data_IF_942703050774
#
_entry.id   IF_942703050774
#
_cell.length_a   1.000
_cell.length_b   1.000
_cell.length_c   1.000
_cell.angle_alpha   90.00
_cell.angle_beta   90.00
_cell.angle_gamma   90.00
#
_symmetry.space_group_name_H-M   'P 1'
#
loop_
_entity.id
_entity.type
_entity.pdbx_description
1 polymer ?
#
# COMPACT_ATOMS: atom_id res chain seq x y z
N UNK A 1 4.30 4.27 -9.45
CA UNK A 1 4.66 4.30 -8.25
C UNK A 1 3.67 3.70 -7.27
N UNK A 2 4.25 3.04 -6.37
CA UNK A 2 3.28 3.14 -4.56
C UNK A 2 2.83 4.31 -4.60
N UNK A 3 1.83 4.23 -3.85
CA UNK A 3 0.90 5.06 -2.86
C UNK A 3 1.41 5.52 -1.92
N UNK A 4 2.07 4.61 -1.30
CA UNK A 4 3.21 4.77 0.18
C UNK A 4 4.65 5.78 0.12
N UNK A 5 5.07 5.64 -1.85
CA UNK A 5 6.23 6.70 -1.85
C UNK A 5 5.78 8.10 -2.62
N UNK A 6 4.19 8.33 -2.97
CA UNK A 6 3.93 9.32 -3.60
C UNK A 6 3.14 9.94 -2.43
N UNK A 7 3.37 9.36 -0.82
CA UNK A 7 2.91 10.29 0.18
C UNK A 7 2.00 9.65 1.10
N UNK A 8 1.22 8.93 0.32
CA UNK A 8 0.00 8.15 0.92
C UNK A 8 0.61 7.70 2.79
N UNK A 9 -0.60 8.31 3.67
CA UNK A 9 -0.82 7.90 5.29
C UNK A 9 0.34 8.49 5.56
N UNK A 10 0.45 9.71 6.16
CA UNK A 10 1.57 10.30 6.34
C UNK A 10 1.85 10.24 8.26
N UNK A 11 0.24 10.01 9.07
CA UNK A 11 0.18 9.48 10.42
C UNK A 11 1.09 8.22 10.41
N UNK A 12 0.90 7.21 9.64
CA UNK A 12 1.57 6.07 9.84
C UNK A 12 3.08 5.84 9.82
N UNK A 13 3.18 6.40 8.68
CA UNK A 13 5.00 7.08 8.40
C UNK A 13 5.81 7.61 9.75
N UNK A 14 4.95 8.63 9.97
CA UNK A 14 5.34 9.08 11.02
C UNK A 14 5.60 8.56 12.35
N UNK A 15 4.51 7.71 12.33
CA UNK A 15 4.66 6.29 13.70
C UNK A 15 5.28 5.69 13.53
N UNK A 16 5.66 5.06 12.64
CA UNK A 16 6.84 4.07 12.02
C UNK A 16 8.34 4.48 12.29
N UNK A 17 8.23 6.17 11.67
CA UNK A 17 9.60 6.81 11.74
C UNK A 17 10.09 6.84 13.38
N UNK A 18 9.13 7.07 14.40
CA UNK A 18 9.22 7.54 15.63
C UNK A 18 9.34 6.25 16.45
N UNK A 19 9.17 4.55 16.04
CA UNK A 19 9.42 3.39 16.41
C UNK A 19 10.82 3.52 17.16
N UNK A 20 11.40 2.08 17.81
CA UNK A 20 12.54 2.10 18.11
C UNK A 20 12.84 0.50 16.84
N UNK A 21 13.82 1.34 16.10
CA UNK A 21 14.22 0.36 15.25
C UNK A 21 14.96 0.64 13.91
N UNK A 22 15.25 0.13 13.13
CA UNK A 22 15.46 0.40 11.55
C UNK A 22 14.38 0.96 10.60
N UNK A 23 13.24 1.39 11.13
CA UNK A 23 11.79 1.36 10.63
C UNK A 23 11.72 2.47 9.60
N UNK A 24 12.72 3.15 9.26
CA UNK A 24 13.21 3.52 8.14
C UNK A 24 13.72 3.18 7.11
N UNK A 25 14.65 2.42 7.23
CA UNK A 25 15.16 1.53 6.38
C UNK A 25 14.52 0.48 5.48
N UNK A 26 13.04 -0.15 5.98
CA UNK A 26 12.23 -0.76 5.00
C UNK A 26 10.97 -0.20 4.79
N UNK A 27 10.90 0.98 4.67
CA UNK A 27 9.68 1.64 4.43
C UNK A 27 8.98 0.63 3.13
N UNK A 28 8.92 0.19 2.13
CA UNK A 28 7.99 -0.43 1.74
C UNK A 28 8.00 -1.78 1.95
N UNK A 29 8.42 -2.45 3.32
CA UNK A 29 7.57 -3.62 3.93
C UNK A 29 6.89 -2.97 5.23
N UNK A 30 7.14 -1.93 5.45
CA UNK A 30 6.16 -1.16 6.64
C UNK A 30 4.94 -1.26 5.65
N UNK A 31 5.06 -0.65 4.65
CA UNK A 31 3.52 -0.44 3.92
C UNK A 31 2.94 -1.74 3.66
N UNK A 32 3.90 -2.75 3.21
CA UNK A 32 3.27 -4.48 2.91
C UNK A 32 2.37 -4.82 4.08
N UNK A 33 3.34 -4.66 5.55
CA UNK A 33 2.79 -5.40 7.14
C UNK A 33 1.52 -4.43 7.02
N UNK A 34 1.35 -3.52 6.66
CA UNK A 34 0.10 -2.47 6.96
C UNK A 34 -1.01 -3.31 6.31
N UNK A 35 -0.68 -3.13 4.93
CA UNK A 35 -1.43 -3.84 3.78
C UNK A 35 -1.81 -5.04 4.18
N UNK A 36 -1.42 -6.09 4.91
CA UNK A 36 -1.39 -7.33 5.50
C UNK A 36 -2.36 -7.50 6.33
N UNK A 37 -2.21 -6.50 7.25
CA UNK A 37 -3.51 -6.04 8.38
C UNK A 37 -4.59 -6.18 8.07
N UNK A 38 -4.58 -4.62 6.58
CA UNK A 38 -5.90 -4.45 6.44
C UNK A 38 -6.68 -5.49 5.40
N UNK A 39 -5.85 -6.17 4.80
CA UNK A 39 -6.19 -7.45 4.22
C UNK A 39 -6.96 -8.59 4.43
N UNK A 40 -6.31 -9.10 6.32
CA UNK A 40 -6.75 -9.83 7.15
C UNK A 40 -8.04 -9.04 7.68
N UNK A 41 -7.96 -8.05 7.77
CA UNK A 41 -9.50 -7.24 8.54
C UNK A 41 -10.69 -7.22 7.90
N UNK A 42 -10.37 -7.13 6.33
CA UNK A 42 -11.39 -7.14 5.30
C UNK A 42 -11.52 -8.40 4.37
N UNK A 43 -11.08 -9.10 5.12
CA UNK A 43 -10.76 -10.54 4.00
C UNK A 43 -12.30 -11.46 3.59
N UNK A 44 -13.23 -10.93 4.35
CA UNK A 44 -14.63 -11.21 4.21
C UNK A 44 -15.09 -10.42 2.71
N UNK A 45 -14.49 -9.05 2.88
CA UNK A 45 -14.96 -7.88 1.66
C UNK A 45 -14.28 -8.78 0.57
N UNK A 46 -13.36 -8.70 0.56
CA UNK A 46 -12.27 -9.19 -0.88
C UNK A 46 -12.75 -10.77 -1.18
N UNK A 47 -13.41 -11.16 -0.77
CA UNK A 47 -14.28 -13.08 -0.96
C UNK A 47 -15.56 -12.38 -1.33
N UNK A 48 -15.88 -10.72 -1.62
CA UNK A 48 -17.31 -11.16 -2.18
C UNK A 48 -17.18 -10.79 -3.58
N UNK A 49 -16.55 -10.89 -4.58
CA UNK A 49 -16.31 -11.36 -5.76
C UNK A 49 -14.85 -10.38 -6.13
N UNK A 50 -14.60 -10.17 -7.92
CA UNK A 50 -13.71 -9.85 -8.46
C UNK A 50 -13.90 -8.32 -8.44
N UNK A 51 -14.83 -7.90 -8.32
CA UNK A 51 -14.95 -6.22 -8.22
C UNK A 51 -14.52 -5.70 -6.56
N UNK A 52 -14.04 -6.41 -5.59
CA UNK A 52 -13.64 -5.86 -4.58
C UNK A 52 -12.64 -5.69 -4.44
N UNK A 53 -12.47 -4.11 -4.37
CA UNK A 53 -11.17 -3.27 -3.91
C UNK A 53 -10.90 -2.54 -2.75
N UNK A 54 -9.88 -2.43 -2.43
CA UNK A 54 -9.45 -2.07 -1.31
C UNK A 54 -8.00 -1.17 -1.41
N UNK A 55 -8.35 -0.16 -0.68
CA UNK A 55 -7.28 0.97 -0.90
C UNK A 55 -6.10 1.02 -0.22
N UNK A 56 -4.50 0.66 -0.55
CA UNK A 56 -3.94 -0.08 0.36
C UNK A 56 -2.85 1.12 0.36
N UNK A 57 -1.67 0.61 1.28
CA UNK A 57 -0.48 1.46 1.23
C UNK A 57 0.56 1.08 -0.06
N UNK A 58 0.38 -0.06 -0.63
CA UNK A 58 1.03 -0.88 -1.93
C UNK A 58 0.20 -0.76 -2.74
N UNK A 59 -0.43 -0.04 -2.98
CA UNK A 59 -1.60 0.20 -4.04
C UNK A 59 -2.87 -0.13 -4.09
N UNK A 60 -3.82 0.01 -5.17
CA UNK A 60 -4.61 -0.25 -5.06
C UNK A 60 -5.05 -2.26 -5.13
N UNK A 61 -5.88 -3.01 -3.72
CA UNK A 61 -5.91 -4.30 -3.58
C UNK A 61 -7.24 -4.94 -4.47
N UNK A 62 -6.90 -5.99 -4.96
CA UNK A 62 -7.51 -6.63 -5.10
C UNK A 62 -7.38 -7.85 -5.19
N UNK A 63 -7.98 -9.25 -4.82
CA UNK A 63 -8.33 -10.79 -5.20
C UNK A 63 -8.84 -11.52 -5.66
N UNK A 64 -7.60 -12.11 -7.04
CA UNK A 64 -8.40 -13.30 -8.15
C UNK A 64 -8.42 -14.72 -7.39
N UNK A 65 -9.32 -15.18 -8.49
CA UNK A 65 -9.54 -16.54 -7.84
C UNK A 65 -8.68 -17.30 -7.00
N UNK A 66 -7.60 -17.20 -7.61
CA UNK A 66 -6.39 -18.38 -6.75
C UNK A 66 -5.73 -17.78 -5.78
N UNK A 67 -6.86 -16.32 -5.21
CA UNK A 67 -6.33 -15.69 -3.85
C UNK A 67 -5.38 -15.08 -3.96
N UNK A 68 -4.77 -15.13 -4.47
CA UNK A 68 -3.84 -14.25 -5.16
C UNK A 68 -3.82 -12.20 -4.95
N UNK A 69 -2.88 -11.56 -4.09
CA UNK A 69 -3.31 -10.45 -4.24
C UNK A 69 -2.59 -9.66 -5.18
N UNK A 70 -3.52 -9.14 -5.88
CA UNK A 70 -3.38 -7.86 -7.19
C UNK A 70 -2.79 -6.47 -6.62
N UNK A 71 -2.37 -5.44 -6.83
CA UNK A 71 -2.21 -4.62 -6.72
C UNK A 71 -2.24 -3.83 -7.78
N UNK A 72 -2.66 -2.77 -8.40
CA UNK A 72 -2.64 -1.92 -9.08
C UNK A 72 -1.99 -0.65 -8.54
N UNK A 73 -0.57 -0.23 -9.68
CA UNK A 73 -0.11 0.96 -8.92
C UNK A 73 -0.28 2.66 -9.23
N UNK A 74 -0.31 3.42 -9.07
CA UNK A 74 -0.95 4.87 -9.76
C UNK A 74 0.53 5.29 -11.00
N UNK A 75 0.31 5.32 -11.96
CA UNK A 75 1.39 5.57 -13.07
C UNK A 75 2.01 7.04 -12.31
N UNK A 76 3.06 7.05 -12.96
CA UNK A 76 3.82 8.31 -12.13
C UNK A 76 5.01 8.76 -12.97
N UNK A 77 5.25 9.56 -13.10
CA UNK A 77 6.70 10.45 -13.86
C UNK A 77 7.36 11.48 -12.69
N UNK A 78 8.77 11.12 -13.45
CA UNK A 78 10.04 12.32 -12.66
C UNK A 78 9.27 13.49 -13.24
N UNK A 79 9.46 14.40 -12.01
CA UNK A 79 9.27 16.43 -12.62
C UNK A 79 9.92 16.80 -11.70
N UNK A 80 11.24 17.76 -12.14
CA UNK A 80 11.98 18.23 -11.64
C UNK A 80 12.63 18.02 -10.13
N UNK A 81 12.79 16.37 -10.70
CA UNK A 81 13.42 15.94 -9.84
C UNK A 81 12.94 14.94 -8.45
N UNK A 82 11.52 15.22 -8.84
CA UNK A 82 10.28 14.50 -7.79
C UNK A 82 9.63 13.42 -8.46
N UNK A 83 9.06 12.56 -8.08
CA UNK A 83 8.24 11.72 -8.44
C UNK A 83 7.19 12.20 -8.51
N UNK A 84 6.04 12.37 -9.50
CA UNK A 84 4.55 13.02 -9.44
C UNK A 84 3.80 11.59 -9.50
N UNK A 85 2.89 11.64 -9.04
CA UNK A 85 1.55 10.49 -10.10
C UNK A 85 1.35 11.54 -11.02
N UNK A 86 0.22 10.31 -12.34
CA UNK A 86 0.23 11.09 -13.73
C UNK A 86 -1.15 11.10 -13.47
#
# INVERSE_FOLDING_TARGET
EMPWLLGANPELKQTIAAGRGNGASYTRLNALGADAFLLQTQFRRLQAGPDALLRGNTGLLSMNPQLQIQRELVLSTFDEGAVQPR
#
